data_IF_949986746419
#
_entry.id   IF_949986746419
#
_cell.length_a   1.000
_cell.length_b   1.000
_cell.length_c   1.000
_cell.angle_alpha   90.00
_cell.angle_beta   90.00
_cell.angle_gamma   90.00
#
_symmetry.space_group_name_H-M   'P 1'
#
loop_
_entity.id
_entity.type
_entity.pdbx_description
1 polymer ?
#
# COMPACT_ATOMS: atom_id res chain seq x y z
N UNK A 1 3.53 -14.88 18.02
CA UNK A 1 2.42 -13.40 18.40
C UNK A 1 1.72 -14.83 17.15
N UNK A 2 1.81 -14.31 15.61
CA UNK A 2 0.69 -15.23 15.32
C UNK A 2 0.13 -17.15 14.82
N UNK A 3 1.11 -16.94 15.28
CA UNK A 3 0.50 -18.99 15.51
C UNK A 3 0.29 -18.79 17.12
N UNK A 4 0.36 -18.16 18.16
CA UNK A 4 -0.01 -18.25 19.45
C UNK A 4 -1.29 -17.64 19.25
N UNK A 5 -1.82 -16.91 18.31
CA UNK A 5 -3.39 -16.68 18.18
C UNK A 5 -4.25 -17.78 17.42
N UNK A 6 -3.37 -17.77 16.54
CA UNK A 6 -4.25 -18.61 15.54
C UNK A 6 -3.88 -20.13 14.92
N UNK A 7 -2.80 -20.70 15.78
CA UNK A 7 -2.46 -21.87 15.82
C UNK A 7 -1.32 -22.08 13.53
N UNK A 8 -1.62 -21.25 13.29
CA UNK A 8 -0.92 -21.47 11.79
C UNK A 8 0.46 -20.19 11.60
N UNK A 9 0.94 -20.43 10.79
CA UNK A 9 1.74 -19.16 10.34
C UNK A 9 1.67 -18.50 8.98
N UNK A 10 0.48 -18.87 9.01
CA UNK A 10 -0.16 -17.99 7.33
C UNK A 10 -2.29 -18.23 7.63
N UNK A 11 -2.33 -16.51 8.24
CA UNK A 11 -3.48 -16.37 8.49
C UNK A 11 -4.58 -16.79 7.28
N UNK A 12 -4.07 -16.80 6.02
CA UNK A 12 -5.01 -17.56 4.87
C UNK A 12 -5.52 -19.15 4.79
N UNK A 13 -4.90 -19.73 5.79
CA UNK A 13 -5.11 -21.15 6.50
C UNK A 13 -6.68 -21.52 6.74
N UNK A 14 -7.11 -20.12 7.80
CA UNK A 14 -8.17 -19.81 8.93
C UNK A 14 -8.78 -18.61 8.38
N UNK A 15 -8.62 -17.86 7.63
CA UNK A 15 -8.97 -16.70 6.88
C UNK A 15 -9.10 -15.71 8.22
N UNK A 16 -9.30 -14.38 7.50
CA UNK A 16 -9.85 -13.00 8.73
C UNK A 16 -10.80 -13.53 9.61
N UNK A 17 -10.76 -12.81 11.02
CA UNK A 17 -11.72 -13.30 12.13
C UNK A 17 -11.81 -11.62 12.88
N UNK A 18 -12.79 -11.69 13.63
CA UNK A 18 -12.45 -10.57 14.63
C UNK A 18 -11.16 -10.74 15.80
N UNK A 19 -10.81 -12.02 16.01
CA UNK A 19 -9.89 -11.79 16.89
C UNK A 19 -8.39 -11.60 15.88
N UNK A 20 -8.76 -11.88 14.24
CA UNK A 20 -7.84 -11.20 13.68
C UNK A 20 -8.07 -10.88 12.47
N UNK A 21 -8.09 -9.60 11.95
CA UNK A 21 -9.26 -8.57 11.14
C UNK A 21 -8.02 -8.90 9.65
N UNK A 22 -8.82 -9.00 8.69
CA UNK A 22 -7.94 -8.24 7.98
C UNK A 22 -8.00 -6.87 7.62
N UNK A 23 -6.00 -6.51 7.59
CA UNK A 23 -5.89 -5.04 7.95
C UNK A 23 -5.11 -4.28 6.86
N UNK A 24 -6.03 -3.37 5.89
CA UNK A 24 -6.29 -2.86 4.83
C UNK A 24 -5.28 -1.75 4.90
N UNK A 25 -4.07 -1.34 4.43
CA UNK A 25 -2.92 -0.27 4.14
C UNK A 25 -3.35 0.45 3.08
N UNK A 26 -3.98 1.42 3.02
CA UNK A 26 -3.95 2.44 1.52
C UNK A 26 -3.59 3.63 2.01
N UNK A 27 -2.92 3.95 0.51
CA UNK A 27 -1.45 4.93 0.94
C UNK A 27 -1.92 5.38 -0.97
N UNK A 28 -2.66 6.44 -0.87
CA UNK A 28 -2.46 7.28 -1.59
C UNK A 28 -2.08 8.20 -1.88
N UNK A 29 -1.53 8.87 -3.11
CA UNK A 29 -0.66 9.21 -3.34
C UNK A 29 0.96 9.16 -2.71
N UNK A 30 1.10 7.94 -2.76
CA UNK A 30 2.19 7.09 -2.66
C UNK A 30 3.64 8.19 -2.42
N UNK A 31 3.50 8.50 -3.66
CA UNK A 31 5.12 9.22 -4.23
C UNK A 31 5.11 10.66 -3.02
N UNK A 32 4.27 11.04 -2.62
CA UNK A 32 4.66 11.78 -1.07
C UNK A 32 5.54 11.73 0.44
N UNK A 33 5.43 10.30 0.02
CA UNK A 33 5.98 9.67 1.40
C UNK A 33 7.08 9.04 0.66
N UNK A 34 7.49 8.53 -0.16
CA UNK A 34 9.15 8.46 -1.04
C UNK A 34 9.95 9.45 -1.60
N UNK A 35 9.56 10.59 -1.70
CA UNK A 35 9.92 11.51 -2.46
C UNK A 35 11.36 12.23 -1.49
N UNK A 36 12.30 11.93 -2.86
CA UNK A 36 13.40 12.50 -2.09
C UNK A 36 13.99 14.11 -1.86
N UNK A 37 14.46 14.01 -0.84
CA UNK A 37 15.23 15.47 -0.11
C UNK A 37 16.22 15.58 -0.42
N UNK A 38 16.74 17.00 -1.48
CA UNK A 38 18.67 16.99 -1.66
C UNK A 38 18.98 17.99 -0.73
N UNK A 39 19.65 18.29 0.11
CA UNK A 39 20.23 19.41 0.88
C UNK A 39 21.15 18.75 2.11
N UNK A 40 21.78 19.71 2.86
CA UNK A 40 22.65 19.73 3.50
C UNK A 40 22.11 20.24 5.15
N UNK A 41 21.11 20.89 4.94
CA UNK A 41 20.54 21.76 6.32
C UNK A 41 20.10 20.42 7.07
N UNK A 42 19.76 20.60 8.65
CA UNK A 42 18.58 20.11 9.18
C UNK A 42 17.64 18.87 9.15
N UNK A 43 16.81 20.26 8.33
CA UNK A 43 15.62 19.64 8.35
C UNK A 43 15.24 19.29 6.78
N UNK A 44 15.96 19.11 6.11
CA UNK A 44 16.34 18.61 4.72
C UNK A 44 17.05 17.12 4.91
N UNK A 45 17.48 17.24 6.24
CA UNK A 45 18.31 15.58 6.34
C UNK A 45 17.60 14.84 7.37
N UNK A 46 16.51 15.89 8.15
CA UNK A 46 15.24 14.78 8.89
C UNK A 46 14.53 14.01 7.70
N UNK A 47 13.85 15.07 6.88
CA UNK A 47 12.78 14.54 6.18
C UNK A 47 13.35 13.41 5.12
N UNK A 48 14.72 13.34 4.72
CA UNK A 48 15.88 12.03 3.67
C UNK A 48 15.63 10.82 4.78
N UNK A 49 15.75 11.57 6.61
CA UNK A 49 15.60 10.06 6.99
C UNK A 49 14.29 9.58 6.99
N UNK A 50 13.62 10.00 7.08
CA UNK A 50 11.90 10.02 7.35
C UNK A 50 11.61 9.12 6.19
N UNK A 51 11.86 9.77 4.93
CA UNK A 51 11.78 9.55 3.54
C UNK A 51 11.89 7.68 3.13
N UNK A 52 13.57 7.63 3.90
CA UNK A 52 14.29 6.20 3.64
C UNK A 52 13.22 5.15 4.69
N UNK A 53 12.60 5.66 5.87
CA UNK A 53 12.55 4.91 6.52
C UNK A 53 10.88 4.47 6.20
N UNK A 54 10.57 5.40 5.46
CA UNK A 54 9.51 5.23 5.25
C UNK A 54 8.62 3.65 4.05
N UNK A 55 9.65 4.04 3.15
CA UNK A 55 10.49 3.51 2.26
C UNK A 55 10.51 1.70 2.55
N UNK A 56 11.16 2.21 3.65
CA UNK A 56 11.43 0.39 4.58
C UNK A 56 10.44 -0.22 4.96
N UNK A 57 9.52 0.79 5.97
CA UNK A 57 8.30 0.00 6.32
C UNK A 57 7.29 -0.10 5.37
N UNK A 58 7.25 0.22 4.24
CA UNK A 58 6.60 -0.19 3.39
C UNK A 58 6.77 -1.25 2.35
N UNK A 59 8.61 -1.39 2.28
CA UNK A 59 8.31 -2.76 1.73
C UNK A 59 8.48 -3.66 2.64
N UNK A 60 8.48 -3.60 4.18
CA UNK A 60 8.76 -5.11 4.90
C UNK A 60 6.69 -4.88 5.04
N UNK A 61 6.46 -3.93 4.84
CA UNK A 61 4.38 -4.24 4.40
C UNK A 61 3.90 -5.33 4.17
N UNK A 62 4.86 -4.87 2.74
CA UNK A 62 4.43 -5.59 1.73
C UNK A 62 4.84 -7.03 0.96
N UNK A 63 6.27 -7.21 1.72
CA UNK A 63 7.22 -9.07 1.73
C UNK A 63 6.61 -8.97 2.48
N UNK A 64 6.09 -8.71 3.73
CA UNK A 64 5.99 -9.42 5.05
C UNK A 64 4.41 -9.70 5.70
N UNK A 65 3.83 -8.34 5.14
CA UNK A 65 2.64 -8.42 5.85
C UNK A 65 1.27 -9.52 5.35
N UNK A 66 1.55 -10.14 3.48
CA UNK A 66 0.98 -10.82 3.41
C UNK A 66 0.27 -12.26 4.11
N UNK A 67 1.34 -13.21 4.78
CA UNK A 67 0.63 -13.90 5.07
C UNK A 67 0.33 -13.74 6.77
N UNK A 68 0.23 -12.44 7.05
CA UNK A 68 -0.27 -12.30 8.73
C UNK A 68 -1.45 -11.05 8.54
N UNK A 69 -1.87 -11.18 7.25
CA UNK A 69 -3.28 -10.77 6.64
C UNK A 69 -2.91 -9.20 7.11
N UNK A 70 -1.99 -8.65 6.30
CA UNK A 70 -2.01 -6.90 6.07
C UNK A 70 -1.91 -6.92 4.67
N UNK A 71 -2.92 -6.16 3.60
CA UNK A 71 -2.77 -5.82 2.60
C UNK A 71 -2.45 -4.39 2.10
N UNK A 72 -1.68 -4.06 1.63
CA UNK A 72 -0.81 -2.65 1.50
C UNK A 72 -1.43 -2.63 -0.17
N UNK A 73 -2.39 -1.17 -0.33
CA UNK A 73 -2.31 -0.91 -1.94
C UNK A 73 -1.76 0.55 -1.86
N UNK A 74 -0.55 0.69 -2.91
CA UNK A 74 0.07 2.12 -3.13
C UNK A 74 -0.34 2.52 -4.42
N UNK A 75 -1.26 3.65 -4.02
CA UNK A 75 -1.53 4.96 -5.48
C UNK A 75 -1.26 5.82 -5.45
N UNK A 76 -0.76 5.93 -6.74
CA UNK A 76 -0.32 7.74 -7.12
C UNK A 76 -0.57 8.43 -8.53
N UNK A 77 -0.68 9.40 -8.70
CA UNK A 77 -1.11 10.13 -10.02
C UNK A 77 0.58 10.41 -10.64
N UNK A 78 1.33 10.49 -9.81
CA UNK A 78 2.33 11.09 -10.89
C UNK A 78 2.93 10.02 -11.73
N UNK A 79 3.55 10.05 -12.87
CA UNK A 79 3.47 9.24 -14.01
C UNK A 79 4.98 9.12 -14.25
N UNK A 80 6.07 9.42 -13.28
CA UNK A 80 7.54 9.14 -13.45
C UNK A 80 8.33 7.89 -12.68
N UNK A 81 9.11 7.26 -13.21
CA UNK A 81 9.96 6.56 -12.58
C UNK A 81 10.25 6.04 -10.88
N UNK A 82 9.98 7.45 -10.22
CA UNK A 82 10.54 8.11 -9.18
C UNK A 82 8.83 7.61 -7.77
N UNK A 83 7.82 7.54 -8.48
CA UNK A 83 6.56 7.69 -8.12
C UNK A 83 6.40 6.17 -7.03
N UNK A 84 6.96 5.21 -7.51
CA UNK A 84 7.07 3.94 -6.11
C UNK A 84 8.61 3.39 -6.61
N UNK A 85 8.83 3.09 -5.70
CA UNK A 85 10.76 2.67 -5.44
C UNK A 85 10.44 1.82 -6.24
N UNK A 86 11.33 1.07 -7.34
CA UNK A 86 11.82 0.02 -7.78
C UNK A 86 11.09 -1.06 -7.03
N UNK A 87 12.55 -0.90 -6.33
CA UNK A 87 12.48 -2.00 -4.79
C UNK A 87 10.99 -2.67 -4.26
N UNK A 88 10.21 -1.58 -3.81
CA UNK A 88 8.72 -1.54 -3.82
C UNK A 88 7.78 -2.41 -4.69
N UNK A 89 8.00 -1.76 -5.78
CA UNK A 89 6.79 -2.50 -6.97
C UNK A 89 7.06 -3.44 -7.55
N UNK A 90 8.51 -3.87 -7.29
CA UNK A 90 9.00 -5.04 -7.86
C UNK A 90 8.69 -6.57 -6.81
N UNK A 91 8.19 -6.15 -5.59
CA UNK A 91 7.90 -6.86 -4.74
C UNK A 91 6.33 -7.16 -4.18
N UNK A 92 5.59 -5.69 -5.10
CA UNK A 92 3.86 -6.38 -5.10
C UNK A 92 3.59 -7.16 -5.93
N UNK A 93 2.93 -8.20 -5.72
CA UNK A 93 2.34 -9.41 -6.53
C UNK A 93 1.15 -9.10 -7.83
N UNK A 94 0.99 -7.84 -7.89
CA UNK A 94 0.13 -7.34 -8.20
C UNK A 94 0.50 -5.84 -9.03
N UNK A 95 0.82 -5.19 -10.01
CA UNK A 95 0.67 -4.23 -10.45
C UNK A 95 -0.29 -3.50 -11.73
N UNK A 96 -0.75 -2.13 -11.44
CA UNK A 96 -2.01 -1.82 -12.43
C UNK A 96 -1.40 -0.52 -12.83
N UNK A 97 -2.26 -0.08 -14.15
CA UNK A 97 -1.65 0.97 -14.31
C UNK A 97 -2.87 1.49 -15.64
N UNK A 98 -3.13 2.63 -15.48
CA UNK A 98 -4.64 3.07 -15.72
C UNK A 98 -3.46 3.94 -17.23
N UNK A 99 -4.23 4.69 -18.51
CA UNK A 99 -3.86 5.66 -19.30
C UNK A 99 -2.09 5.70 -19.00
N UNK A 100 -1.27 5.78 -19.29
CA UNK A 100 -0.16 6.59 -19.63
C UNK A 100 -0.10 7.29 -21.20
N UNK A 101 0.83 8.47 -20.64
CA UNK A 101 0.99 9.19 -21.61
C UNK A 101 2.58 8.60 -22.71
N UNK A 102 3.89 7.88 -21.52
CA UNK A 102 5.02 7.48 -22.10
C UNK A 102 5.22 6.04 -21.79
N UNK A 103 5.95 5.32 -22.48
CA UNK A 103 6.57 3.88 -22.33
C UNK A 103 7.08 4.08 -20.85
N UNK A 104 7.91 4.92 -20.71
CA UNK A 104 8.57 4.83 -19.41
C UNK A 104 7.96 5.52 -18.47
N UNK A 105 6.62 5.80 -18.12
CA UNK A 105 5.56 6.00 -17.27
C UNK A 105 4.73 4.27 -16.86
N UNK A 106 4.72 3.68 -18.20
CA UNK A 106 4.54 2.24 -18.62
C UNK A 106 5.27 1.74 -17.52
N UNK A 107 6.57 1.59 -17.54
CA UNK A 107 7.79 0.75 -17.24
C UNK A 107 7.80 1.22 -15.78
N UNK A 108 7.62 2.39 -15.27
CA UNK A 108 7.65 2.76 -13.89
C UNK A 108 6.58 2.06 -13.16
N UNK A 109 5.33 2.13 -13.65
CA UNK A 109 4.04 1.65 -13.32
C UNK A 109 4.46 -0.27 -12.84
N UNK A 110 4.45 -0.87 -14.29
CA UNK A 110 4.71 -1.95 -14.60
C UNK A 110 5.81 -3.10 -14.44
N UNK A 111 7.05 -2.07 -14.53
CA UNK A 111 7.92 -3.25 -14.95
C UNK A 111 8.79 -3.02 -16.13
N UNK A 112 10.03 -3.46 -16.57
CA UNK A 112 10.78 -3.31 -17.99
C UNK A 112 9.90 -4.07 -19.01
N UNK A 113 9.57 -5.23 -18.43
CA UNK A 113 8.82 -6.02 -19.22
C UNK A 113 7.65 -5.64 -20.00
N UNK A 114 7.09 -4.54 -19.87
CA UNK A 114 5.68 -4.13 -20.56
C UNK A 114 6.74 -3.42 -22.01
N UNK A 115 7.53 -3.37 -22.33
CA UNK A 115 8.41 -3.07 -23.24
C UNK A 115 8.06 -4.09 -24.73
N UNK A 116 7.95 -5.87 -24.15
CA UNK A 116 7.58 -6.62 -24.69
C UNK A 116 6.37 -6.87 -24.93
N UNK A 117 5.81 -6.20 -24.77
CA UNK A 117 3.75 -5.94 -24.96
C UNK A 117 3.28 -4.97 -24.98
N UNK A 118 3.62 -4.25 -26.25
CA UNK A 118 3.08 -3.08 -27.09
C UNK A 118 1.62 -3.19 -27.37
N UNK A 119 1.04 -4.43 -27.62
CA UNK A 119 -0.46 -4.13 -27.70
C UNK A 119 -0.93 -3.81 -26.24
N UNK A 120 -0.50 -4.22 -24.55
CA UNK A 120 -0.88 -4.62 -24.05
C UNK A 120 -0.72 -2.89 -22.97
N UNK A 121 0.32 -2.21 -23.59
CA UNK A 121 0.62 -1.47 -23.11
C UNK A 121 -0.41 0.12 -23.02
N UNK A 122 -0.48 0.69 -21.29
CA UNK A 122 -0.93 1.56 -20.75
C UNK A 122 -1.18 3.13 -21.83
N UNK A 123 -0.40 2.87 -22.97
CA UNK A 123 0.09 3.72 -23.72
C UNK A 123 -1.03 4.02 -24.62
N UNK A 124 -1.75 2.63 -24.59
CA UNK A 124 -2.84 2.28 -26.13
C UNK A 124 -4.03 3.15 -25.19
N UNK A 125 -4.11 3.32 -24.02
CA UNK A 125 -5.86 3.66 -23.18
C UNK A 125 -5.99 4.76 -23.44
N UNK A 126 -5.57 5.50 -24.18
CA UNK A 126 -5.78 7.16 -24.49
C UNK A 126 -7.14 7.47 -24.99
N UNK A 127 -7.54 6.48 -25.50
CA UNK A 127 -9.22 6.97 -26.24
C UNK A 127 -10.08 6.92 -25.08
N UNK A 128 -11.65 7.52 -25.01
CA UNK A 128 -12.32 7.34 -24.08
C UNK A 128 -13.02 6.92 -24.07
N UNK A 129 -13.17 5.59 -24.53
CA UNK A 129 -13.43 4.38 -24.41
C UNK A 129 -12.99 3.03 -23.39
N UNK A 130 -11.57 3.61 -23.47
CA UNK A 130 -10.65 3.12 -22.53
C UNK A 130 -10.77 3.70 -21.11
N UNK A 131 -11.77 4.78 -20.80
CA UNK A 131 -11.92 5.08 -19.26
C UNK A 131 -12.16 3.69 -18.30
N UNK A 132 -11.73 3.79 -17.40
CA UNK A 132 -11.61 2.66 -16.57
C UNK A 132 -11.29 1.70 -16.71
N UNK A 133 -10.21 1.43 -17.72
CA UNK A 133 -9.36 0.23 -17.92
C UNK A 133 -7.72 0.60 -17.28
N UNK A 134 -7.32 -0.27 -16.73
CA UNK A 134 -6.41 -0.20 -16.49
C UNK A 134 -5.33 -2.03 -17.48
N UNK A 135 -4.08 -1.96 -17.14
CA UNK A 135 -3.40 -3.12 -17.46
C UNK A 135 -2.80 -3.33 -16.12
N UNK A 136 -2.95 -4.83 -15.88
CA UNK A 136 -2.30 -6.21 -15.32
C UNK A 136 -1.04 -6.57 -15.20
N UNK A 137 -0.11 -6.32 -14.44
CA UNK A 137 0.73 -7.60 -14.32
C UNK A 137 0.40 -8.15 -12.84
N UNK A 138 0.35 -9.74 -13.15
CA UNK A 138 0.45 -10.23 -11.79
C UNK A 138 1.20 -11.67 -11.68
N UNK A 139 1.67 -11.20 -10.58
CA UNK A 139 2.70 -12.73 -10.49
C UNK A 139 2.78 -14.43 -10.62
N UNK A 140 2.92 -14.78 -10.98
CA UNK A 140 2.75 -15.90 -11.80
C UNK A 140 1.71 -16.31 -12.66
N UNK A 141 1.57 -14.82 -13.42
CA UNK A 141 1.01 -15.36 -14.74
C UNK A 141 1.82 -14.75 -15.61
N UNK A 142 2.07 -15.06 -17.02
CA UNK A 142 3.07 -14.43 -18.31
C UNK A 142 2.54 -13.30 -18.69
N UNK A 143 2.57 -12.38 -18.74
CA UNK A 143 2.11 -10.90 -19.72
C UNK A 143 1.21 -10.33 -18.89
N UNK A 144 0.46 -9.53 -19.63
CA UNK A 144 -0.36 -8.14 -19.02
C UNK A 144 -1.82 -8.44 -19.77
N UNK A 145 -2.65 -8.15 -18.93
CA UNK A 145 -3.89 -7.93 -19.61
C UNK A 145 -5.12 -6.92 -18.75
N UNK A 146 -5.32 -6.59 -19.82
CA UNK A 146 -6.55 -4.94 -19.64
C UNK A 146 -7.31 -5.87 -18.92
N UNK A 147 -7.74 -5.11 -18.14
CA UNK A 147 -9.10 -5.11 -17.19
C UNK A 147 -10.07 -3.74 -16.89
N UNK A 148 -11.11 -3.82 -17.41
CA UNK A 148 -12.38 -2.82 -17.10
C UNK A 148 -12.38 -2.65 -15.22
N UNK A 149 -12.67 -1.79 -14.79
CA UNK A 149 -12.76 -1.27 -13.63
C UNK A 149 -14.11 -0.79 -13.84
N UNK A 150 -15.42 -1.45 -12.78
CA UNK A 150 -16.71 -0.62 -12.94
C UNK A 150 -16.47 0.81 -12.50
N UNK A 151 -16.94 1.41 -12.50
CA UNK A 151 -17.26 3.10 -12.57
C UNK A 151 -18.12 3.20 -10.90
N UNK A 152 -18.19 3.85 -10.31
CA UNK A 152 -18.74 3.73 -8.71
C UNK A 152 -18.54 5.34 -8.93
N UNK A 153 -19.68 6.10 -8.64
CA UNK A 153 -19.77 7.32 -8.35
C UNK A 153 -19.63 7.86 -7.03
N UNK A 154 -19.30 9.01 -6.65
CA UNK A 154 -19.25 9.61 -5.03
C UNK A 154 -20.25 9.44 -4.43
N UNK A 155 -21.45 9.29 -4.80
CA UNK A 155 -22.79 8.97 -4.38
C UNK A 155 -22.67 7.58 -3.88
N UNK A 156 -22.62 6.76 -4.91
CA UNK A 156 -22.32 5.65 -4.29
C UNK A 156 -21.29 4.95 -3.83
N UNK A 157 -20.10 5.59 -3.71
CA UNK A 157 -18.51 5.21 -2.37
C UNK A 157 -19.42 5.78 -1.20
N UNK A 158 -20.22 6.86 -1.44
CA UNK A 158 -20.65 7.42 0.43
C UNK A 158 -21.31 6.17 0.79
N UNK A 159 -22.80 6.13 -0.15
CA UNK A 159 -23.76 5.33 0.44
C UNK A 159 -22.75 3.73 0.85
N UNK A 160 -22.26 3.30 0.27
CA UNK A 160 -21.26 1.89 0.59
C UNK A 160 -20.76 1.89 1.97
N UNK A 161 -20.31 3.18 1.45
CA UNK A 161 -18.95 3.28 2.86
C UNK A 161 -20.13 3.76 4.21
N UNK A 162 -20.86 4.03 4.58
CA UNK A 162 -21.96 4.40 5.36
C UNK A 162 -22.48 3.25 5.32
N UNK A 163 -23.07 2.38 4.62
CA UNK A 163 -23.66 0.96 5.06
C UNK A 163 -22.38 -0.16 5.34
N UNK A 164 -21.27 0.02 4.98
CA UNK A 164 -20.37 -0.64 5.72
C UNK A 164 -19.93 -0.30 6.76
N UNK A 165 -20.01 0.53 7.22
CA UNK A 165 -18.72 1.11 8.63
C UNK A 165 -18.66 0.55 9.50
N UNK A 166 -19.78 0.07 9.52
CA UNK A 166 -19.93 -0.95 11.03
C UNK A 166 -18.97 -2.48 11.10
N UNK A 167 -18.50 -2.36 10.13
CA UNK A 167 -17.50 -3.72 9.49
C UNK A 167 -16.23 -3.32 9.30
N UNK A 168 -15.81 -2.02 9.90
CA UNK A 168 -14.34 -1.63 9.81
C UNK A 168 -14.27 -1.14 11.35
N UNK A 169 -12.95 -1.20 12.04
CA UNK A 169 -12.26 -0.92 12.92
C UNK A 169 -11.09 -0.02 12.76
N UNK A 170 -10.84 0.81 13.67
CA UNK A 170 -9.29 1.58 13.80
C UNK A 170 -8.22 0.52 14.22
N UNK A 171 -7.77 0.17 13.09
CA UNK A 171 -6.17 -1.26 13.63
C UNK A 171 -5.58 -0.68 15.23
N UNK A 172 -5.59 0.85 15.18
CA UNK A 172 -4.49 0.85 16.60
C UNK A 172 -5.65 0.08 17.54
N UNK A 173 -6.35 0.11 17.75
CA UNK A 173 -7.38 -0.14 18.76
C UNK A 173 -7.67 -1.72 18.85
N UNK A 174 -7.81 -2.34 17.50
CA UNK A 174 -7.12 -3.79 17.56
C UNK A 174 -6.22 -4.08 17.92
N UNK A 175 -4.87 -3.72 17.78
CA UNK A 175 -3.70 -3.84 18.33
C UNK A 175 -3.76 -3.65 19.83
N UNK A 176 -4.15 -3.04 20.57
CA UNK A 176 -3.97 -2.57 21.80
C UNK A 176 -5.37 -3.50 22.49
N UNK A 177 -6.20 -3.81 21.94
CA UNK A 177 -7.56 -5.15 22.72
C UNK A 177 -6.40 -6.49 22.73
N UNK A 178 -5.72 -6.35 21.42
CA UNK A 178 -5.21 -7.70 21.37
C UNK A 178 -3.57 -7.89 22.11
N UNK A 179 -3.13 -6.82 23.01
CA UNK A 179 -2.10 -6.89 23.73
C UNK A 179 -2.48 -6.78 24.72
N UNK A 180 -3.52 -6.05 25.37
CA UNK A 180 -4.60 -6.23 26.92
C UNK A 180 -4.77 -7.82 26.69
N UNK A 181 -5.13 -8.66 26.06
CA UNK A 181 -5.77 -9.77 26.29
C UNK A 181 -4.29 -11.10 26.44
N UNK A 182 -3.07 -10.71 25.43
CA UNK A 182 -2.55 -11.29 25.09
C UNK A 182 -1.58 -11.65 26.52
N UNK A 183 -1.39 -10.39 27.11
CA UNK A 183 -0.67 -9.89 28.32
C UNK A 183 1.44 -9.64 27.43
N UNK A 184 0.98 -9.17 26.58
CA UNK A 184 2.24 -9.05 25.80
C UNK A 184 1.80 -7.12 26.21
N UNK A 185 3.07 -6.59 27.04
CA UNK A 185 2.75 -5.00 27.35
C UNK A 185 3.76 -4.68 25.97
N UNK A 186 3.20 -3.29 25.55
CA UNK A 186 4.05 -2.79 24.18
C UNK A 186 5.44 -2.63 24.84
N UNK A 187 6.28 -2.64 23.84
CA UNK A 187 7.77 -2.86 23.85
C UNK A 187 8.29 -1.73 24.97
N UNK A 188 7.72 -0.90 24.25
CA UNK A 188 8.13 1.12 25.27
C UNK A 188 7.67 1.01 26.29
N UNK A 189 7.33 0.34 27.20
CA UNK A 189 6.78 0.51 28.62
C UNK A 189 7.83 0.30 29.65
N UNK A 190 9.20 -0.21 29.32
CA UNK A 190 10.57 -0.55 30.57
C UNK A 190 11.20 1.05 30.12
N UNK A 191 10.61 2.17 30.70
CA UNK A 191 11.65 2.99 31.09
C UNK A 191 11.46 4.31 30.88
N UNK A 192 12.15 5.09 31.66
CA UNK A 192 11.48 6.71 32.71
C UNK A 192 11.81 8.11 31.52
N UNK A 193 10.40 8.67 31.48
CA UNK A 193 10.40 9.98 30.97
C UNK A 193 11.68 10.86 30.23
N UNK A 194 10.84 10.42 29.06
CA UNK A 194 11.49 11.35 27.84
C UNK A 194 10.35 12.16 27.13
N UNK A 195 10.64 13.60 26.73
CA UNK A 195 9.55 14.31 26.86
C UNK A 195 8.37 14.52 25.53
N UNK A 196 6.85 14.52 26.12
CA UNK A 196 6.55 14.35 24.99
C UNK A 196 6.34 15.39 24.07
N UNK A 197 6.78 14.68 22.57
CA UNK A 197 6.41 15.42 21.55
C UNK A 197 5.02 15.96 21.04
N UNK A 198 4.37 17.14 21.69
CA UNK A 198 3.16 17.71 21.43
C UNK A 198 2.93 17.36 19.95
N UNK A 199 1.49 16.90 19.54
CA UNK A 199 1.30 16.84 18.37
C UNK A 199 0.89 18.09 18.35
N UNK A 200 0.83 19.02 17.23
CA UNK A 200 0.59 20.48 17.31
C UNK A 200 -0.70 19.86 16.24
N UNK A 201 -1.96 20.49 17.26
CA UNK A 201 -3.31 20.75 16.21
C UNK A 201 -3.05 22.06 15.11
N UNK A 202 -4.64 22.09 14.12
CA UNK A 202 -3.92 22.97 12.84
C UNK A 202 -4.19 24.14 13.34
#
# INVERSE_FOLDING_TARGET
MIRDVLGVKNMWHVGPSRLWPLTVVLIDEAHTFFREYKGSDAETKRLATLTAENARLVEDLVKKGRSVGILTILISQKTTGDAIPTFIRDVCPVGLSFAQKTVEAAVAALGDDIRNWPDASPVTLQDPAYVGVAVMAMQGRPGFTRIRTPYVSDADAARIAEATSHLTADPALCLDALLDTTGHTNPGDDGPDGPAVPLAKP
#
